data_IF_782230915537
#
_entry.id   IF_782230915537
#
_cell.length_a   1.000
_cell.length_b   1.000
_cell.length_c   1.000
_cell.angle_alpha   90.00
_cell.angle_beta   90.00
_cell.angle_gamma   90.00
#
_symmetry.space_group_name_H-M   'P 1'
#
loop_
_entity.id
_entity.type
_entity.pdbx_description
1 polymer ?
#
# COMPACT_ATOMS: atom_id res chain seq x y z
N UNK A 1 -5.87 20.46 -7.03
CA UNK A 1 -6.62 19.12 -6.49
C UNK A 1 -5.88 18.67 -5.17
N UNK A 2 -7.06 18.57 -4.12
CA UNK A 2 -6.87 18.10 -2.78
C UNK A 2 -6.98 16.46 -2.81
N UNK A 3 -5.19 15.59 -2.19
CA UNK A 3 -4.97 14.78 -1.80
C UNK A 3 -4.82 14.35 -0.77
N UNK A 4 -5.60 13.53 -0.12
CA UNK A 4 -5.04 12.73 1.35
C UNK A 4 -4.58 11.34 1.48
N UNK A 5 -3.57 11.01 2.25
CA UNK A 5 -3.34 9.63 2.46
C UNK A 5 -4.14 8.73 3.69
N UNK A 6 -4.51 8.25 4.06
CA UNK A 6 -5.18 6.96 4.41
C UNK A 6 -4.08 6.04 4.92
N UNK A 7 -3.91 5.44 6.51
CA UNK A 7 -3.23 4.58 6.81
C UNK A 7 -3.44 4.19 7.79
N UNK A 8 -3.87 2.92 7.10
CA UNK A 8 -4.62 1.73 8.22
C UNK A 8 -3.42 0.87 9.28
N UNK A 9 -3.69 1.14 10.37
CA UNK A 9 -2.97 0.27 11.29
C UNK A 9 -3.60 0.09 12.65
N UNK A 10 -3.93 -1.44 12.40
CA UNK A 10 -4.73 -1.89 13.83
C UNK A 10 -3.84 -1.98 14.78
N UNK A 11 -3.76 -2.28 16.30
CA UNK A 11 -2.73 -2.63 17.29
C UNK A 11 -2.78 -4.03 17.04
N UNK A 12 -4.04 -5.10 16.87
CA UNK A 12 -3.90 -6.58 17.20
C UNK A 12 -3.75 -7.25 15.41
N UNK A 13 -2.65 -8.56 15.49
CA UNK A 13 -2.48 -8.94 14.34
C UNK A 13 -2.21 -10.25 14.53
N UNK A 14 -3.24 -11.32 14.09
CA UNK A 14 -3.12 -12.50 13.88
C UNK A 14 -1.65 -13.48 14.02
N UNK A 15 -1.23 -13.40 12.64
CA UNK A 15 -0.39 -13.79 12.18
C UNK A 15 1.09 -13.43 12.85
N UNK A 16 1.29 -11.95 13.57
CA UNK A 16 2.27 -11.90 14.29
C UNK A 16 1.72 -11.11 15.59
N UNK A 17 1.84 -11.34 16.73
CA UNK A 17 1.69 -10.36 17.92
C UNK A 17 2.08 -9.48 17.69
N UNK A 18 1.01 -8.10 17.99
CA UNK A 18 2.07 -6.83 18.04
C UNK A 18 2.58 -6.40 16.50
N UNK A 19 2.10 -6.63 15.80
CA UNK A 19 3.11 -6.87 14.09
C UNK A 19 3.45 -5.01 14.47
N UNK A 20 2.78 -4.60 14.12
CA UNK A 20 2.98 -2.77 13.68
C UNK A 20 3.91 -2.41 14.99
N UNK A 21 4.08 -2.86 15.73
CA UNK A 21 4.96 -2.78 17.23
C UNK A 21 6.58 -3.17 16.91
N UNK A 22 6.21 -4.40 16.48
CA UNK A 22 7.94 -4.93 16.03
C UNK A 22 8.67 -3.89 15.37
N UNK A 23 10.09 -4.05 16.38
CA UNK A 23 11.33 -2.71 15.78
C UNK A 23 12.08 -3.57 14.61
N UNK A 24 11.57 -2.61 13.55
CA UNK A 24 12.16 -3.10 12.82
C UNK A 24 13.57 -1.82 12.30
N UNK A 25 14.73 -1.95 12.51
CA UNK A 25 15.67 -0.64 11.97
C UNK A 25 15.88 -0.09 12.97
N UNK A 26 15.68 -0.33 14.13
CA UNK A 26 16.08 0.93 15.06
C UNK A 26 14.22 1.36 15.77
N UNK A 27 13.39 1.59 15.10
CA UNK A 27 12.10 2.07 15.39
C UNK A 27 11.13 1.21 14.95
N UNK A 28 9.94 1.39 15.55
CA UNK A 28 8.53 0.63 15.38
C UNK A 28 7.91 0.47 13.78
N UNK A 29 7.59 -0.81 12.98
CA UNK A 29 6.99 -0.94 12.08
C UNK A 29 6.06 0.45 11.41
N UNK A 30 5.15 0.57 12.07
CA UNK A 30 4.32 1.40 12.04
C UNK A 30 4.90 2.93 11.82
N UNK A 31 6.12 3.56 12.38
CA UNK A 31 6.50 4.77 11.93
C UNK A 31 7.73 4.86 10.79
N UNK A 32 7.59 3.43 10.04
CA UNK A 32 8.39 3.93 8.87
C UNK A 32 7.41 4.51 7.37
N UNK A 33 6.48 3.54 7.77
CA UNK A 33 5.50 4.45 6.77
C UNK A 33 4.73 5.85 6.69
N UNK A 34 4.30 6.23 7.81
CA UNK A 34 4.22 7.43 8.34
C UNK A 34 5.36 8.48 8.03
N UNK A 35 6.33 8.05 8.71
CA UNK A 35 7.37 9.18 8.62
C UNK A 35 7.93 9.48 6.88
N UNK A 36 7.78 7.97 6.58
CA UNK A 36 8.04 8.47 4.68
C UNK A 36 6.63 8.86 3.90
N UNK A 37 5.52 8.98 4.49
CA UNK A 37 4.32 9.64 4.18
C UNK A 37 4.85 11.10 4.03
N UNK A 38 5.15 11.60 5.52
CA UNK A 38 5.78 12.96 5.65
C UNK A 38 6.53 13.62 4.99
N UNK A 39 7.53 12.38 4.69
CA UNK A 39 8.57 13.18 3.92
C UNK A 39 8.70 13.31 2.70
N UNK A 40 7.24 12.43 1.81
CA UNK A 40 7.28 12.58 0.37
C UNK A 40 6.01 13.61 0.40
N UNK A 41 6.06 14.43 1.44
CA UNK A 41 5.47 15.70 1.27
C UNK A 41 4.27 16.13 -0.14
N UNK A 42 3.87 15.41 -0.76
CA UNK A 42 2.94 15.67 -1.30
C UNK A 42 1.63 15.24 -0.91
N UNK A 43 0.65 15.07 0.07
CA UNK A 43 -0.91 15.11 0.79
C UNK A 43 -0.74 16.56 1.45
N UNK A 44 -2.12 16.77 0.85
CA UNK A 44 -2.66 18.04 2.00
C UNK A 44 -2.68 17.38 3.39
N UNK A 45 -3.23 16.42 3.75
CA UNK A 45 -3.32 15.60 4.79
C UNK A 45 -3.12 14.13 5.30
N UNK A 46 -2.47 13.99 6.37
CA UNK A 46 -2.17 12.42 6.04
C UNK A 46 -3.39 11.79 7.77
N UNK A 47 -3.75 10.98 6.98
CA UNK A 47 -4.94 10.43 8.36
C UNK A 47 -4.49 8.96 9.14
N UNK A 48 -4.29 8.48 9.93
CA UNK A 48 -3.64 7.06 10.67
C UNK A 48 -5.29 6.67 10.68
N UNK A 49 -6.09 5.69 10.29
CA UNK A 49 -6.85 4.58 11.19
C UNK A 49 -6.20 3.90 11.57
N UNK A 50 -6.47 3.99 13.09
CA UNK A 50 -5.74 3.30 14.30
C UNK A 50 -7.28 3.33 15.30
N UNK A 51 -6.84 1.85 16.11
CA UNK A 51 -7.71 2.01 17.55
C UNK A 51 -6.39 1.34 18.90
N UNK A 52 -5.23 2.22 18.17
CA UNK A 52 -4.16 2.24 19.10
C UNK A 52 -4.05 3.39 19.82
N UNK A 53 -3.96 3.56 21.23
CA UNK A 53 -3.55 5.15 21.71
C UNK A 53 -1.91 5.12 21.76
N UNK A 54 -0.92 4.38 21.30
CA UNK A 54 0.32 4.40 21.66
C UNK A 54 0.63 4.92 20.16
N UNK A 55 0.01 4.66 19.09
CA UNK A 55 -0.25 5.04 17.66
C UNK A 55 -0.70 6.49 17.41
N UNK A 56 -1.76 6.78 17.73
CA UNK A 56 -2.49 8.26 18.25
C UNK A 56 -1.67 8.85 18.58
N UNK A 57 -1.12 9.07 19.79
CA UNK A 57 0.18 9.49 20.57
C UNK A 57 1.17 9.70 19.75
N UNK A 58 1.85 8.97 19.11
CA UNK A 58 2.34 9.27 17.96
C UNK A 58 1.99 10.30 16.97
N UNK A 59 0.90 10.00 16.39
CA UNK A 59 0.49 11.12 15.43
C UNK A 59 0.12 12.31 15.56
N UNK A 60 0.29 13.06 16.43
CA UNK A 60 -0.37 13.84 17.16
C UNK A 60 1.12 14.73 17.58
N UNK A 61 1.88 13.70 18.03
CA UNK A 61 3.53 13.93 17.97
C UNK A 61 4.06 14.40 16.85
N UNK A 62 3.60 14.45 15.69
CA UNK A 62 4.00 14.63 13.96
C UNK A 62 2.74 15.33 13.54
N UNK A 63 2.40 16.11 14.23
CA UNK A 63 0.86 16.81 13.34
C UNK A 63 0.35 15.70 12.68
N UNK A 64 -0.44 15.03 12.43
CA UNK A 64 -0.61 13.64 11.67
C UNK A 64 -2.48 13.44 12.02
N UNK A 65 -3.48 13.75 10.85
CA UNK A 65 -4.51 13.60 11.67
C UNK A 65 -5.15 11.51 11.98
N UNK A 66 -5.71 11.46 12.91
CA UNK A 66 -6.32 10.69 13.51
C UNK A 66 -7.57 10.01 13.02
N UNK A 67 -7.91 9.10 12.87
CA UNK A 67 -9.32 8.22 12.44
C UNK A 67 -9.68 7.13 13.26
N UNK A 68 -10.59 7.15 13.94
CA UNK A 68 -10.67 6.44 15.34
C UNK A 68 -11.37 5.29 14.45
N UNK A 69 -10.59 4.11 14.47
CA UNK A 69 -10.95 2.67 13.82
C UNK A 69 -12.05 2.00 14.47
N UNK A 70 -13.08 1.86 13.67
CA UNK A 70 -14.11 1.03 14.66
C UNK A 70 -13.96 -0.53 15.03
N UNK A 71 -14.20 -1.22 15.95
CA UNK A 71 -13.89 -2.45 16.37
C UNK A 71 -14.12 -3.67 15.13
N UNK A 72 -15.00 -3.23 14.31
CA UNK A 72 -15.38 -4.40 13.18
C UNK A 72 -14.28 -4.59 12.17
N UNK A 73 -14.17 -3.17 11.75
CA UNK A 73 -12.73 -3.02 10.86
C UNK A 73 -11.05 -3.76 11.66
N UNK A 74 -11.14 -4.05 12.81
CA UNK A 74 -9.69 -4.55 13.00
C UNK A 74 -10.18 -6.11 13.05
N UNK A 75 -11.27 -6.48 13.24
CA UNK A 75 -11.42 -7.90 12.59
C UNK A 75 -10.44 -8.53 11.20
N UNK A 76 -10.63 -9.68 11.21
CA UNK A 76 -9.43 -10.23 10.12
C UNK A 76 -10.75 -10.97 8.93
N UNK A 77 -11.90 -10.22 8.79
CA UNK A 77 -12.87 -10.28 8.34
C UNK A 77 -12.84 -9.23 7.30
N UNK A 78 -11.96 -8.17 8.00
CA UNK A 78 -12.49 -6.91 7.29
C UNK A 78 -11.14 -6.68 6.17
N UNK A 79 -11.33 -6.11 5.06
CA UNK A 79 -10.55 -5.99 4.14
C UNK A 79 -9.80 -4.91 3.66
N UNK A 80 -9.35 -4.46 2.88
CA UNK A 80 -8.86 -3.01 2.35
C UNK A 80 -9.61 -1.98 1.75
N UNK A 81 -10.39 -2.30 1.47
CA UNK A 81 -11.62 -1.65 0.71
C UNK A 81 -12.55 -1.41 1.50
N UNK A 82 -13.08 -1.95 2.32
CA UNK A 82 -13.73 -1.95 3.95
C UNK A 82 -13.08 -0.71 4.68
N UNK A 83 -12.02 -0.97 4.96
CA UNK A 83 -11.49 0.09 5.51
C UNK A 83 -11.73 1.20 4.93
N UNK A 84 -10.57 1.13 3.53
CA UNK A 84 -10.98 2.69 2.77
C UNK A 84 -12.68 3.13 2.43
N UNK A 85 -13.19 2.45 2.55
CA UNK A 85 -14.68 2.73 2.55
C UNK A 85 -15.14 3.60 4.01
N UNK A 86 -14.72 3.02 5.54
CA UNK A 86 -14.99 3.97 6.32
C UNK A 86 -14.15 5.51 6.63
N UNK A 87 -12.56 4.97 5.99
CA UNK A 87 -11.49 6.23 6.19
C UNK A 87 -12.60 7.20 5.36
N UNK A 88 -12.94 7.12 3.89
CA UNK A 88 -13.66 8.07 3.24
C UNK A 88 -14.75 9.05 3.65
N UNK A 89 -15.88 8.30 4.52
CA UNK A 89 -16.82 8.59 5.03
C UNK A 89 -16.84 9.91 6.07
N UNK A 90 -15.50 9.49 6.68
CA UNK A 90 -15.04 9.92 8.04
C UNK A 90 -14.00 11.32 7.85
N UNK A 91 -13.66 11.46 6.59
CA UNK A 91 -12.73 12.71 6.48
C UNK A 91 -13.70 13.67 5.97
N UNK A 92 -13.22 14.92 5.72
CA UNK A 92 -13.50 16.08 4.51
C UNK A 92 -13.11 15.05 3.23
N UNK A 93 -14.22 15.64 1.68
CA UNK A 93 -13.91 15.53 0.69
C UNK A 93 -12.61 15.64 -0.05
N UNK A 94 -11.74 14.85 -1.23
CA UNK A 94 -10.95 15.15 -1.47
C UNK A 94 -10.84 14.76 -2.81
N UNK A 95 -10.25 14.83 -3.88
CA UNK A 95 -10.04 14.53 -5.37
C UNK A 95 -9.64 13.47 -5.36
N UNK A 96 -8.57 12.93 -4.51
CA UNK A 96 -8.09 11.65 -4.82
C UNK A 96 -7.44 11.14 -3.30
N UNK A 97 -7.89 10.01 -3.00
CA UNK A 97 -7.56 9.16 -2.09
C UNK A 97 -6.25 8.23 -1.94
N UNK A 98 -5.59 8.10 -1.11
CA UNK A 98 -4.01 7.16 -0.99
C UNK A 98 -3.96 6.04 -0.04
N UNK A 99 -4.05 4.84 -0.24
CA UNK A 99 -4.30 4.16 1.15
C UNK A 99 -2.53 3.24 0.89
N UNK A 100 -2.25 3.18 1.91
CA UNK A 100 -0.86 3.30 1.99
C UNK A 100 -1.24 2.20 3.74
N UNK A 101 0.28 1.12 3.30
CA UNK A 101 0.06 0.06 4.55
C UNK A 101 1.66 0.26 5.54
N UNK A 102 1.55 0.05 6.52
CA UNK A 102 2.69 -0.32 7.18
C UNK A 102 3.50 -1.43 6.90
N UNK A 103 3.15 -2.71 6.42
CA UNK A 103 3.64 -3.78 5.86
C UNK A 103 4.71 -3.59 5.14
N UNK A 104 5.08 -2.09 4.04
CA UNK A 104 5.64 -2.08 3.36
C UNK A 104 6.32 -0.79 3.72
N UNK A 105 7.15 -1.05 4.51
CA UNK A 105 8.44 0.01 5.33
C UNK A 105 9.13 0.87 4.61
N UNK A 106 9.42 -0.09 3.62
CA UNK A 106 10.70 0.56 3.00
C UNK A 106 10.14 1.22 1.49
N UNK A 107 8.96 1.50 1.40
CA UNK A 107 8.55 2.14 0.49
C UNK A 107 8.90 3.66 0.61
N UNK A 108 9.50 4.23 -0.47
CA UNK A 108 10.78 5.54 -0.39
C UNK A 108 9.64 6.59 -0.50
N UNK A 109 9.93 7.64 0.41
CA UNK A 109 9.15 8.87 -0.01
C UNK A 109 9.11 9.69 -1.56
N UNK A 110 10.51 9.08 -2.35
CA UNK A 110 10.18 9.82 -3.47
C UNK A 110 9.30 9.29 -4.58
N UNK A 111 9.35 7.39 -4.38
CA UNK A 111 8.20 6.73 -5.43
C UNK A 111 6.78 7.12 -4.82
N UNK A 112 6.68 7.38 -3.18
CA UNK A 112 4.96 7.60 -2.73
C UNK A 112 4.53 9.17 -4.03
N UNK A 113 5.69 10.01 -3.77
CA UNK A 113 5.48 11.02 -4.59
C UNK A 113 5.34 11.23 -6.35
N UNK A 114 5.63 10.18 -6.58
CA UNK A 114 5.63 9.79 -8.11
C UNK A 114 4.61 9.11 -8.34
N UNK A 115 4.34 8.15 -7.34
CA UNK A 115 3.09 7.78 -7.52
C UNK A 115 1.74 8.89 -7.94
N UNK A 116 1.75 9.66 -6.51
CA UNK A 116 0.88 10.69 -6.51
C UNK A 116 0.81 11.62 -8.27
N UNK A 117 2.30 11.90 -8.14
CA UNK A 117 2.52 12.59 -9.35
C UNK A 117 1.47 12.13 -10.86
N UNK A 118 2.19 11.19 -11.06
CA UNK A 118 1.58 10.43 -12.42
C UNK A 118 0.49 10.08 -12.02
N UNK A 119 -0.61 10.23 -10.81
CA UNK A 119 -2.17 10.19 -10.74
C UNK A 119 -2.74 11.34 -11.13
N UNK A 120 -2.05 12.53 -10.74
CA UNK A 120 -2.15 14.04 -10.63
C UNK A 120 -2.31 14.36 -12.09
N UNK A 121 -1.52 14.27 -12.52
CA UNK A 121 -0.50 14.93 -13.82
C UNK A 121 -1.34 14.33 -15.36
N UNK A 122 -2.56 12.71 -15.03
CA UNK A 122 -3.06 12.93 -16.31
C UNK A 122 -4.50 12.17 -15.98
N UNK A 123 -5.51 12.44 -16.31
CA UNK A 123 -6.32 11.64 -16.74
C UNK A 123 -7.15 10.18 -17.67
N UNK A 124 -5.71 9.60 -17.89
CA UNK A 124 -5.44 8.79 -18.69
C UNK A 124 -6.18 7.40 -17.43
N UNK A 125 -5.78 8.05 -16.21
CA UNK A 125 -5.60 6.67 -15.09
C UNK A 125 -6.67 7.37 -14.17
N UNK A 126 -7.84 6.32 -13.46
CA UNK A 126 -8.30 6.96 -12.80
C UNK A 126 -7.99 6.25 -11.33
N UNK A 127 -6.99 5.02 -11.21
CA UNK A 127 -6.62 4.48 -9.69
C UNK A 127 -4.39 4.20 -10.33
N UNK A 128 -4.16 4.15 -9.36
CA UNK A 128 -2.74 3.59 -9.28
C UNK A 128 -2.37 2.34 -8.36
N UNK A 129 -1.77 1.84 -8.32
CA UNK A 129 -0.66 0.97 -7.53
C UNK A 129 0.57 0.55 -7.18
N UNK A 130 1.36 -0.07 -6.39
CA UNK A 130 2.87 -0.24 -6.35
C UNK A 130 2.30 -1.69 -7.18
N UNK A 131 3.42 -1.89 -7.64
CA UNK A 131 3.56 -3.24 -8.80
C UNK A 131 5.53 -4.05 -8.59
N UNK A 132 5.46 -4.87 -8.92
CA UNK A 132 6.40 -5.62 -9.35
C UNK A 132 6.17 -6.44 -10.82
N UNK A 133 7.14 -6.47 -11.29
CA UNK A 133 7.25 -7.19 -12.67
C UNK A 133 7.93 -8.88 -12.49
N UNK A 134 7.05 -9.96 -12.80
CA UNK A 134 7.74 -11.07 -12.69
C UNK A 134 7.54 -11.93 -13.92
N UNK A 135 8.99 -11.97 -13.93
CA UNK A 135 9.16 -12.70 -15.41
C UNK A 135 9.32 -14.15 -15.23
N UNK A 136 8.62 -15.41 -16.02
CA UNK A 136 8.75 -16.68 -16.38
C UNK A 136 7.49 -17.05 -16.86
N UNK A 137 7.29 -18.26 -16.44
CA UNK A 137 6.22 -19.19 -17.27
C UNK A 137 5.16 -19.71 -16.06
N UNK A 138 4.32 -19.33 -16.19
CA UNK A 138 2.79 -19.11 -15.81
C UNK A 138 1.78 -19.98 -15.67
N UNK A 139 1.63 -20.79 -15.08
CA UNK A 139 0.21 -21.56 -15.20
C UNK A 139 -1.38 -20.91 -14.22
N UNK A 140 -1.96 -21.31 -14.78
CA UNK A 140 -3.77 -20.90 -13.75
C UNK A 140 -4.58 -21.86 -14.52
N UNK A 141 -5.21 -22.99 -13.45
CA UNK A 141 -5.92 -23.72 -13.72
C UNK A 141 -5.96 -24.63 -14.68
N UNK A 142 -4.73 -24.94 -14.65
CA UNK A 142 -4.28 -25.86 -15.70
C UNK A 142 -3.48 -25.56 -17.25
N UNK A 143 -3.89 -24.28 -17.11
CA UNK A 143 -3.61 -23.79 -18.81
C UNK A 143 -1.97 -22.34 -18.55
N UNK A 144 -1.52 -22.46 -19.36
CA UNK A 144 -0.54 -21.66 -19.36
C UNK A 144 -1.20 -20.30 -19.38
N UNK A 145 -0.66 -19.31 -19.23
CA UNK A 145 -1.15 -17.89 -19.08
C UNK A 145 -0.38 -16.47 -19.89
N UNK A 146 0.79 -17.05 -20.21
CA UNK A 146 1.66 -15.63 -20.77
C UNK A 146 2.87 -16.89 -22.10
N UNK A 147 2.75 -17.91 -22.00
CA UNK A 147 3.04 -18.24 -23.57
C UNK A 147 2.82 -19.80 -24.12
N UNK A 148 3.54 -19.74 -25.44
CA UNK A 148 2.56 -21.40 -25.81
C UNK A 148 3.71 -22.73 -25.41
N UNK A 149 3.22 -23.20 -24.63
CA UNK A 149 4.33 -24.31 -24.59
C UNK A 149 5.44 -25.04 -26.18
N UNK A 150 4.39 -25.06 -26.94
CA UNK A 150 5.30 -25.80 -28.33
C UNK A 150 5.89 -24.59 -29.16
N UNK A 151 6.16 -23.93 -28.42
CA UNK A 151 6.71 -22.40 -29.22
C UNK A 151 8.07 -22.57 -27.83
N UNK A 152 7.86 -22.09 -26.43
CA UNK A 152 9.34 -22.24 -25.78
C UNK A 152 9.75 -21.22 -25.33
N UNK A 153 9.38 -19.65 -25.11
CA UNK A 153 10.69 -18.39 -25.33
C UNK A 153 11.16 -18.52 -24.05
N UNK A 154 12.25 -18.32 -24.36
CA UNK A 154 13.31 -17.90 -23.16
C UNK A 154 12.44 -17.15 -22.19
N UNK A 155 12.65 -17.50 -20.34
CA UNK A 155 11.96 -16.98 -19.29
C UNK A 155 11.50 -15.68 -19.86
N UNK A 156 12.60 -15.07 -19.99
CA UNK A 156 13.27 -13.70 -19.96
C UNK A 156 12.62 -12.70 -21.05
N UNK A 157 12.33 -13.50 -21.99
CA UNK A 157 11.41 -13.12 -23.44
C UNK A 157 10.11 -13.41 -23.13
N UNK A 158 9.45 -13.84 -22.06
CA UNK A 158 7.94 -13.89 -22.02
C UNK A 158 7.16 -12.50 -21.57
N UNK A 159 6.47 -12.49 -21.66
CA UNK A 159 5.31 -10.58 -21.60
C UNK A 159 5.21 -11.34 -19.64
N UNK A 160 6.14 -10.48 -18.77
CA UNK A 160 6.04 -9.96 -17.68
C UNK A 160 4.37 -10.60 -16.55
N UNK A 161 4.12 -11.08 -15.64
CA UNK A 161 3.03 -10.57 -14.90
C UNK A 161 2.86 -9.98 -13.58
N UNK A 162 1.99 -8.96 -14.03
CA UNK A 162 2.27 -7.53 -12.59
C UNK A 162 1.72 -8.06 -11.48
N UNK A 163 2.33 -8.32 -10.66
CA UNK A 163 2.16 -8.57 -9.59
C UNK A 163 2.07 -7.53 -8.42
N UNK A 164 0.82 -6.76 -8.05
CA UNK A 164 0.70 -5.97 -6.65
C UNK A 164 1.37 -6.26 -5.45
N UNK A 165 1.81 -5.34 -5.36
CA UNK A 165 3.00 -4.72 -3.95
C UNK A 165 1.62 -4.24 -2.88
N UNK A 166 1.19 -4.70 -1.77
CA UNK A 166 0.58 -4.35 -0.48
C UNK A 166 0.93 -2.71 -0.51
N UNK A 167 1.78 -2.22 -0.57
CA UNK A 167 3.15 -1.05 -0.36
C UNK A 167 2.02 0.81 -0.32
N UNK A 168 0.83 0.63 -1.63
CA UNK A 168 0.23 1.89 -1.76
C UNK A 168 -0.56 1.71 -3.31
N UNK A 169 -2.27 2.16 -2.62
CA UNK A 169 -3.18 2.33 -3.85
C UNK A 169 -3.44 3.82 -3.69
N UNK A 170 -3.95 4.57 -4.71
CA UNK A 170 -4.60 5.70 -4.96
C UNK A 170 -5.90 5.32 -6.05
N UNK A 171 -6.86 6.64 -5.55
CA UNK A 171 -7.88 6.18 -6.61
C UNK A 171 -8.58 7.55 -6.69
N UNK A 172 -9.03 8.15 -7.43
CA UNK A 172 -10.00 9.45 -8.04
C UNK A 172 -11.31 9.20 -7.26
N UNK A 173 -11.62 10.09 -6.69
CA UNK A 173 -12.83 10.63 -5.80
C UNK A 173 -14.40 9.79 -7.07
N UNK A 174 -14.34 10.50 -7.92
CA UNK A 174 -15.17 10.09 -9.05
C UNK A 174 -15.18 8.11 -8.98
N UNK A 175 -14.10 7.79 -9.38
CA UNK A 175 -13.73 6.14 -9.74
C UNK A 175 -13.95 5.89 -8.00
N UNK A 176 -13.81 6.10 -7.09
CA UNK A 176 -13.81 5.53 -6.36
C UNK A 176 -15.56 5.99 -5.83
N UNK A 177 -16.31 6.49 -6.07
CA UNK A 177 -17.66 6.60 -5.71
C UNK A 177 -18.56 5.70 -6.88
N UNK A 178 -18.03 5.43 -8.25
CA UNK A 178 -18.08 4.60 -9.39
C UNK A 178 -18.43 2.68 -8.84
N UNK A 179 -17.07 2.69 -8.42
CA UNK A 179 -16.88 1.27 -8.28
C UNK A 179 -16.31 1.07 -6.59
N UNK A 180 -16.38 1.64 -5.95
CA UNK A 180 -16.72 1.32 -4.29
C UNK A 180 -15.20 0.58 -3.72
N UNK A 181 -14.12 0.83 -4.65
CA UNK A 181 -13.02 -0.04 -5.04
C UNK A 181 -11.61 1.10 -4.98
N UNK A 182 -10.70 0.03 -4.11
CA UNK A 182 -9.22 1.30 -4.27
C UNK A 182 -8.71 0.96 -5.38
N UNK A 183 -8.99 0.29 -6.32
CA UNK A 183 -8.64 0.25 -7.65
C UNK A 183 -10.00 0.01 -9.31
N UNK A 184 -9.90 1.60 -9.48
CA UNK A 184 -10.97 1.89 -10.64
C UNK A 184 -11.15 0.94 -11.97
N UNK A 185 -11.48 1.51 -12.95
CA UNK A 185 -11.14 0.61 -14.44
C UNK A 185 -10.00 1.16 -15.41
N UNK A 186 -9.25 2.54 -15.00
CA UNK A 186 -8.24 2.04 -15.93
C UNK A 186 -7.27 2.49 -14.70
N UNK A 187 -6.82 1.12 -13.81
CA UNK A 187 -5.53 1.62 -13.28
C UNK A 187 -4.67 1.86 -13.71
N UNK A 188 -2.99 2.32 -13.55
CA UNK A 188 -1.50 2.43 -13.42
C UNK A 188 -1.07 1.58 -12.42
N UNK A 189 -0.57 0.22 -13.05
CA UNK A 189 0.73 -0.37 -11.92
C UNK A 189 2.13 0.77 -12.44
N UNK A 190 2.22 1.11 -11.32
CA UNK A 190 3.65 1.40 -10.94
C UNK A 190 4.57 0.77 -10.53
N UNK A 191 5.68 0.47 -11.72
CA UNK A 191 6.68 -0.98 -11.46
C UNK A 191 7.72 -0.38 -10.43
N UNK A 192 7.82 -0.70 -9.16
CA UNK A 192 9.17 -0.87 -8.24
C UNK A 192 10.39 -1.10 -8.67
N UNK A 193 11.44 -0.15 -8.91
CA UNK A 193 12.65 -0.21 -9.60
C UNK A 193 13.31 -0.93 -8.82
N UNK A 194 13.47 -1.00 -7.02
CA UNK A 194 14.08 -1.40 -6.11
C UNK A 194 13.46 -2.44 -4.98
N UNK A 195 13.80 -3.36 -5.63
CA UNK A 195 12.95 -4.97 -4.82
C UNK A 195 12.65 -4.83 -3.29
N UNK A 196 13.99 -3.72 -2.36
CA UNK A 196 13.62 -3.55 -1.59
C UNK A 196 12.44 -3.03 -0.94
N UNK A 197 12.03 -1.83 -1.84
CA UNK A 197 10.33 -1.29 -1.80
C UNK A 197 9.10 -2.38 -2.04
N UNK A 198 9.32 -3.48 -2.35
CA UNK A 198 7.91 -4.47 -2.79
C UNK A 198 8.07 -5.55 -1.36
N UNK A 199 8.91 -5.59 -0.71
CA UNK A 199 9.09 -5.96 0.39
C UNK A 199 7.72 -5.63 1.63
N UNK A 200 6.94 -7.01 1.44
CA UNK A 200 5.64 -6.83 2.41
C UNK A 200 6.33 -7.80 4.03
N UNK A 201 5.96 -6.88 5.05
CA UNK A 201 6.37 -7.68 5.75
C UNK A 201 5.21 -8.41 6.67
N UNK A 202 4.86 -9.42 6.63
CA UNK A 202 3.48 -10.12 6.93
C UNK A 202 4.13 -12.15 7.86
N UNK A 203 4.94 -11.75 7.83
CA UNK A 203 5.19 -12.87 8.56
C UNK A 203 6.48 -12.53 9.54
N UNK A 204 6.94 -13.73 10.63
CA UNK A 204 8.06 -13.34 11.26
C UNK A 204 9.48 -13.76 10.32
N UNK A 205 9.45 -14.37 9.37
CA UNK A 205 10.28 -14.43 8.40
C UNK A 205 10.48 -13.43 7.17
N UNK A 206 9.86 -12.91 7.17
CA UNK A 206 9.79 -11.07 6.65
C UNK A 206 10.58 -10.71 7.26
N UNK A 207 10.35 -10.50 8.53
CA UNK A 207 11.23 -9.41 9.75
C UNK A 207 12.23 -9.62 9.75
N UNK A 208 12.72 -11.20 9.65
CA UNK A 208 14.44 -11.68 9.86
C UNK A 208 14.65 -11.62 8.44
N UNK A 209 14.24 -11.83 7.21
CA UNK A 209 14.57 -11.17 5.45
C UNK A 209 15.16 -9.89 5.76
N UNK A 210 14.03 -9.07 6.07
CA UNK A 210 14.50 -7.41 6.13
C UNK A 210 15.61 -6.66 6.83
N UNK A 211 15.65 -7.14 7.83
CA UNK A 211 17.00 -6.94 8.93
C UNK A 211 18.37 -7.70 7.97
N UNK A 212 18.43 -8.29 7.33
CA UNK A 212 19.67 -9.15 6.51
C UNK A 212 19.87 -7.92 5.52
N UNK A 213 18.49 -7.55 4.75
CA UNK A 213 19.09 -6.56 3.56
C UNK A 213 19.39 -4.93 4.11
N UNK A 214 20.22 -4.49 5.76
CA UNK A 214 20.66 -3.85 5.92
C UNK A 214 22.21 -4.18 6.65
N UNK A 215 22.12 -5.18 6.65
CA UNK A 215 23.80 -5.33 6.43
C UNK A 215 24.34 -5.66 5.90
#
# INVERSE_FOLDING_TARGET
>A
MKVCATIPIKERSTRVPRKNFKELLGKSLYKHIIDNCLAADCFNTIYVDTDSEEIKNYCVSKDVEVIDRKPELSLDTANGNDVLHYDIENIPNYDFYFQLYATAPFLKPKTIRACVDKLLTTSKYDSIFTATEEYGWYWYSSQPINYQPNILPRSQDVAPLIKETTGLYGISKQAYHRYRCRIGARPYYFILNDPKESIDLDTLRDFSRANEYTS
#
